data_IF_180053191068
#
_entry.id   IF_180053191068
#
_cell.length_a   1.000
_cell.length_b   1.000
_cell.length_c   1.000
_cell.angle_alpha   90.00
_cell.angle_beta   90.00
_cell.angle_gamma   90.00
#
_symmetry.space_group_name_H-M   'P 1'
#
loop_
_entity.id
_entity.type
_entity.pdbx_description
1 polymer ?
#
# COMPACT_ATOMS: atom_id res chain seq x y z
N UNK A 1 44.80 8.92 13.85
CA UNK A 1 44.11 8.83 12.51
C UNK A 1 42.74 8.21 12.42
N UNK A 2 41.82 8.78 12.38
CA UNK A 2 40.83 8.61 12.47
C UNK A 2 39.87 7.47 12.42
N UNK A 3 39.16 6.17 12.94
CA UNK A 3 38.78 5.47 12.57
C UNK A 3 37.45 5.57 12.74
N UNK A 4 36.78 5.49 11.29
CA UNK A 4 35.49 5.72 10.83
C UNK A 4 34.75 4.15 11.01
N UNK A 5 33.91 4.47 12.27
CA UNK A 5 33.37 3.12 12.88
C UNK A 5 31.52 4.04 12.17
N UNK A 6 31.46 3.29 10.97
CA UNK A 6 29.93 3.35 10.18
C UNK A 6 29.39 2.40 11.36
N UNK A 7 28.65 2.87 12.33
CA UNK A 7 27.71 2.34 13.34
C UNK A 7 26.66 2.82 12.72
N UNK A 8 25.77 1.51 12.18
CA UNK A 8 24.38 1.12 11.62
C UNK A 8 23.93 1.05 13.20
N UNK A 9 23.00 2.31 13.56
CA UNK A 9 23.15 2.55 15.16
C UNK A 9 21.62 2.30 15.08
N UNK A 10 21.21 0.75 15.99
CA UNK A 10 19.90 0.23 16.07
C UNK A 10 19.42 1.39 16.66
N UNK A 11 17.92 2.01 16.36
CA UNK A 11 17.36 3.08 16.81
C UNK A 11 17.13 2.64 18.46
N UNK A 12 17.27 4.02 19.38
CA UNK A 12 16.95 3.80 20.94
C UNK A 12 15.65 2.80 21.23
N UNK A 13 15.30 2.18 21.87
CA UNK A 13 14.56 1.48 22.07
C UNK A 13 13.17 2.00 22.45
N UNK A 14 13.29 3.55 23.33
CA UNK A 14 12.64 4.43 23.73
C UNK A 14 12.07 4.95 22.64
N UNK A 15 12.50 5.33 21.16
CA UNK A 15 12.62 5.76 20.01
C UNK A 15 11.51 5.05 19.30
N UNK A 16 11.88 3.57 18.99
CA UNK A 16 11.24 2.56 18.84
C UNK A 16 9.66 2.81 19.05
N UNK A 17 9.87 2.73 20.14
CA UNK A 17 8.20 2.69 20.94
C UNK A 17 7.78 4.00 20.89
N UNK A 18 8.01 5.41 20.54
CA UNK A 18 7.55 6.59 20.48
C UNK A 18 6.98 6.61 18.95
N UNK A 19 8.06 5.99 17.98
CA UNK A 19 7.45 6.08 16.23
C UNK A 19 6.32 4.33 16.01
N UNK A 20 6.26 3.19 17.30
CA UNK A 20 5.15 2.68 17.54
C UNK A 20 3.55 3.32 17.78
N UNK A 21 3.65 4.28 18.79
CA UNK A 21 2.47 4.06 19.47
C UNK A 21 1.97 5.51 18.06
N UNK A 22 2.91 6.35 17.64
CA UNK A 22 2.83 7.48 16.40
C UNK A 22 1.92 6.70 15.15
N UNK A 23 2.61 5.68 14.95
CA UNK A 23 2.14 5.19 13.75
C UNK A 23 0.95 3.98 13.65
N UNK A 24 0.76 3.93 15.20
CA UNK A 24 -0.59 3.22 14.96
C UNK A 24 -1.29 3.48 14.68
N UNK A 25 -2.20 4.34 15.02
CA UNK A 25 -3.35 4.93 14.32
C UNK A 25 -3.59 4.89 12.77
N UNK A 26 -2.17 5.08 12.14
CA UNK A 26 -2.00 5.56 10.64
C UNK A 26 -2.30 4.09 10.28
N UNK A 27 -1.29 2.91 10.99
CA UNK A 27 -1.78 2.01 10.24
C UNK A 27 -3.04 1.10 10.42
N UNK A 28 -3.85 1.75 11.33
CA UNK A 28 -4.94 1.43 11.40
C UNK A 28 -5.75 1.89 10.47
N UNK A 29 -5.86 3.13 10.16
CA UNK A 29 -6.97 3.66 8.62
C UNK A 29 -6.15 2.92 7.25
N UNK A 30 -5.26 2.19 7.82
CA UNK A 30 -4.95 1.85 6.66
C UNK A 30 -4.81 0.18 6.53
N UNK A 31 -5.04 -0.23 7.14
CA UNK A 31 -5.59 -1.64 6.98
C UNK A 31 -6.91 -1.34 6.95
N UNK A 32 -8.07 -0.62 7.80
CA UNK A 32 -9.57 -0.28 7.20
C UNK A 32 -9.47 0.03 5.84
N UNK A 33 -8.62 0.57 5.15
CA UNK A 33 -8.69 0.59 3.79
C UNK A 33 -8.35 -0.45 2.75
N UNK A 34 -7.81 -1.11 3.06
CA UNK A 34 -7.19 -2.32 3.12
C UNK A 34 -5.61 -1.89 1.81
N UNK A 35 -4.70 -0.46 2.45
CA UNK A 35 -3.34 -0.31 2.17
C UNK A 35 -3.07 -1.59 2.63
N UNK A 36 -1.63 -2.15 1.57
CA UNK A 36 -0.85 -3.46 1.84
C UNK A 36 0.26 -2.66 2.19
N UNK A 37 1.32 -3.86 2.91
CA UNK A 37 2.38 -3.29 3.38
C UNK A 37 3.52 -3.28 1.74
N UNK A 38 3.19 -3.92 1.16
CA UNK A 38 4.18 -3.27 -0.13
C UNK A 38 3.56 -1.95 -0.86
N UNK A 39 2.51 -0.97 -0.76
CA UNK A 39 1.88 -0.29 -1.05
C UNK A 39 2.33 0.84 -0.16
N UNK A 40 2.64 0.78 1.35
CA UNK A 40 3.33 1.05 2.56
C UNK A 40 4.80 1.47 2.03
N UNK A 41 5.37 0.08 2.07
CA UNK A 41 6.61 0.65 1.87
C UNK A 41 7.96 1.41 0.92
N UNK A 42 6.88 1.45 -0.38
CA UNK A 42 7.16 2.48 -1.59
C UNK A 42 6.51 3.35 -0.87
N UNK A 43 5.40 3.70 -0.51
CA UNK A 43 4.87 5.33 0.03
C UNK A 43 6.29 5.66 0.68
N UNK A 44 6.65 4.80 2.11
CA UNK A 44 7.77 5.17 2.78
C UNK A 44 9.11 5.71 2.43
N UNK A 45 9.52 4.35 1.35
CA UNK A 45 10.76 4.56 0.51
C UNK A 45 11.07 6.42 -0.17
N UNK A 46 9.63 6.53 -1.24
CA UNK A 46 9.40 8.16 -1.64
C UNK A 46 9.92 9.03 -0.25
N UNK A 47 9.08 8.97 0.45
CA UNK A 47 9.14 10.12 1.32
C UNK A 47 10.23 10.04 2.21
N UNK A 48 11.21 9.29 2.27
CA UNK A 48 12.74 8.70 3.64
C UNK A 48 13.41 9.60 2.26
N UNK A 49 13.42 8.84 0.68
CA UNK A 49 13.91 9.96 -0.25
C UNK A 49 13.91 11.46 -0.27
N UNK A 50 12.74 11.72 -0.55
CA UNK A 50 12.27 13.06 -0.47
C UNK A 50 12.50 13.80 0.41
N UNK A 51 12.38 13.99 1.47
CA UNK A 51 12.88 14.27 3.00
C UNK A 51 14.63 14.04 3.33
N UNK A 52 15.25 12.84 3.02
CA UNK A 52 16.53 13.30 3.02
C UNK A 52 17.12 14.03 1.98
N UNK A 53 16.62 14.30 0.82
CA UNK A 53 17.13 15.49 -0.15
C UNK A 53 16.80 16.72 0.12
N UNK A 54 15.51 17.05 0.77
CA UNK A 54 15.33 18.33 0.94
C UNK A 54 15.64 19.37 2.58
N UNK A 55 15.51 18.15 3.25
CA UNK A 55 15.74 18.57 4.80
C UNK A 55 17.04 18.47 5.36
N UNK A 56 17.72 17.24 4.56
CA UNK A 56 19.10 16.62 5.07
C UNK A 56 19.97 16.91 4.08
N UNK A 57 20.22 18.36 3.46
CA UNK A 57 21.10 18.41 2.43
C UNK A 57 22.60 18.85 2.88
N UNK A 58 24.05 17.86 2.16
CA UNK A 58 25.26 18.92 3.10
C UNK A 58 25.10 20.45 2.41
N UNK A 59 25.85 21.06 3.36
CA UNK A 59 26.04 22.80 2.89
C UNK A 59 26.45 22.67 1.71
N UNK A 60 25.95 23.54 0.82
CA UNK A 60 26.18 23.91 -0.59
C UNK A 60 25.95 23.10 -1.77
N UNK A 61 25.58 21.81 -1.41
CA UNK A 61 25.56 20.42 -2.49
C UNK A 61 24.10 19.58 -2.30
N UNK A 62 23.77 19.43 -3.54
CA UNK A 62 22.52 18.57 -3.34
C UNK A 62 23.07 17.31 -3.48
N UNK A 63 22.50 15.84 -2.42
CA UNK A 63 23.09 14.80 -2.22
C UNK A 63 23.23 13.99 -3.06
N UNK A 64 24.55 13.27 -3.67
CA UNK A 64 23.94 12.11 -4.47
C UNK A 64 23.14 10.82 -3.74
N UNK A 65 23.09 10.12 -4.92
CA UNK A 65 22.21 8.95 -4.84
C UNK A 65 22.97 7.92 -3.95
N UNK A 66 23.91 7.95 -3.85
CA UNK A 66 25.02 7.18 -2.62
C UNK A 66 24.47 7.27 -1.35
N UNK A 67 24.53 8.88 -1.12
CA UNK A 67 24.29 9.14 -0.07
C UNK A 67 23.07 9.17 0.35
N UNK A 68 22.02 9.60 -0.19
CA UNK A 68 20.51 9.21 -0.01
C UNK A 68 20.07 7.45 0.02
N UNK A 69 21.20 6.60 -0.41
CA UNK A 69 20.77 5.32 -0.16
C UNK A 69 21.17 4.77 1.01
N UNK A 70 22.59 5.34 1.31
CA UNK A 70 23.30 4.92 2.47
C UNK A 70 22.83 5.43 4.09
N UNK A 71 21.71 7.03 4.08
CA UNK A 71 21.18 7.48 4.84
C UNK A 71 19.79 6.39 4.81
N UNK A 72 18.91 6.29 4.14
CA UNK A 72 17.80 5.96 4.22
C UNK A 72 17.83 4.57 4.12
N UNK A 73 19.13 3.96 3.61
CA UNK A 73 18.92 2.23 3.62
C UNK A 73 18.20 1.49 2.26
N UNK A 74 17.27 2.26 1.46
CA UNK A 74 17.06 2.83 0.07
C UNK A 74 17.97 1.85 -0.84
N UNK A 75 17.74 1.09 -1.34
CA UNK A 75 18.52 0.63 -2.72
C UNK A 75 18.57 2.05 -3.72
N UNK A 76 20.19 2.06 -4.10
CA UNK A 76 20.35 2.62 -4.86
C UNK A 76 19.83 2.64 -6.24
N UNK A 77 19.21 1.71 -7.18
CA UNK A 77 18.18 1.59 -7.88
C UNK A 77 16.92 2.24 -7.60
N UNK A 78 16.49 2.25 -6.27
CA UNK A 78 15.19 2.38 -6.22
C UNK A 78 15.26 4.44 -6.07
N UNK A 79 16.25 4.51 -5.01
CA UNK A 79 16.77 6.31 -5.23
C UNK A 79 16.27 6.83 -6.07
N UNK A 80 17.36 6.44 -7.06
CA UNK A 80 17.59 6.94 -8.86
C UNK A 80 16.13 6.89 -9.47
N UNK A 81 15.84 6.14 -9.14
CA UNK A 81 13.93 5.75 -9.97
C UNK A 81 12.89 7.23 -9.18
N UNK A 82 13.19 6.61 -7.69
CA UNK A 82 12.40 8.07 -7.04
C UNK A 82 12.35 9.22 -6.86
N UNK A 83 13.66 9.65 -7.27
CA UNK A 83 14.10 11.12 -7.30
C UNK A 83 13.70 11.51 -8.84
N UNK A 84 13.74 10.46 -9.95
CA UNK A 84 12.98 11.27 -11.03
C UNK A 84 11.44 11.32 -10.56
N UNK A 85 10.91 10.21 -10.39
CA UNK A 85 9.80 10.50 -10.24
C UNK A 85 8.70 11.67 -9.45
N UNK A 86 9.80 12.56 -8.26
CA UNK A 86 9.80 13.17 -7.57
C UNK A 86 9.75 14.57 -8.51
N UNK A 87 10.91 14.84 -9.43
CA UNK A 87 10.69 15.85 -10.25
C UNK A 87 9.73 16.22 -11.30
N UNK A 88 9.48 15.23 -11.82
CA UNK A 88 8.38 15.09 -13.05
C UNK A 88 7.25 15.09 -12.24
N UNK A 89 6.72 15.40 -11.08
CA UNK A 89 5.54 15.30 -10.29
C UNK A 89 4.23 14.64 -10.78
N UNK A 90 4.75 13.60 -11.11
CA UNK A 90 4.20 12.52 -11.56
C UNK A 90 2.96 11.83 -10.18
N UNK A 91 2.37 11.73 -10.25
CA UNK A 91 1.31 10.72 -9.08
C UNK A 91 2.18 9.77 -8.23
N UNK A 92 2.77 10.12 -7.35
CA UNK A 92 3.13 9.39 -6.44
C UNK A 92 3.20 7.91 -5.99
N UNK A 93 1.52 7.62 -6.10
CA UNK A 93 0.97 6.68 -5.71
C UNK A 93 1.63 5.16 -6.26
N UNK A 94 2.44 4.74 -4.65
CA UNK A 94 2.86 3.15 -5.41
C UNK A 94 2.25 2.27 -6.34
N UNK A 95 3.07 1.18 -6.91
CA UNK A 95 2.72 0.72 -8.26
C UNK A 95 2.64 -0.36 -7.95
N UNK A 96 2.60 -0.76 -6.20
CA UNK A 96 2.33 -2.25 -5.95
C UNK A 96 0.76 -3.00 -6.20
N UNK A 97 0.89 -3.68 -6.87
CA UNK A 97 -0.22 -4.69 -7.68
C UNK A 97 -0.76 -5.15 -6.10
N UNK A 98 -1.69 -5.29 -5.16
CA UNK A 98 -2.05 -6.17 -4.55
C UNK A 98 -2.42 -7.15 -5.25
N UNK A 99 -2.33 -8.69 -3.99
CA UNK A 99 -3.01 -9.75 -4.44
C UNK A 99 -4.42 -9.68 -4.72
N UNK A 100 -5.34 -8.57 -3.91
CA UNK A 100 -6.75 -8.17 -4.80
C UNK A 100 -6.49 -7.81 -5.93
N UNK A 101 -5.52 -7.01 -6.61
CA UNK A 101 -5.57 -6.26 -7.67
C UNK A 101 -4.97 -7.36 -8.97
N UNK A 102 -4.57 -8.22 -8.72
CA UNK A 102 -4.92 -9.28 -9.50
C UNK A 102 -5.55 -10.32 -9.18
N UNK A 103 -6.32 -10.68 -8.27
CA UNK A 103 -7.44 -11.53 -8.19
C UNK A 103 -8.60 -10.42 -9.22
N UNK A 104 -8.70 -9.40 -9.06
CA UNK A 104 -9.19 -8.55 -9.72
C UNK A 104 -9.35 -8.53 -11.40
N UNK A 105 -8.14 -8.50 -11.50
CA UNK A 105 -7.50 -8.32 -13.07
C UNK A 105 -7.86 -9.83 -13.82
N UNK A 106 -7.79 -10.89 -13.11
CA UNK A 106 -7.98 -12.14 -13.90
C UNK A 106 -9.44 -12.36 -13.98
N UNK A 107 -10.27 -11.57 -12.63
CA UNK A 107 -11.74 -11.82 -13.14
C UNK A 107 -12.63 -11.06 -14.36
N UNK A 108 -12.23 -9.75 -14.04
CA UNK A 108 -12.50 -9.31 -14.82
C UNK A 108 -11.95 -8.72 -16.53
N UNK A 109 -11.41 -9.45 -16.74
CA UNK A 109 -9.77 -9.76 -17.77
C UNK A 109 -10.14 -10.63 -18.63
N UNK A 110 -10.60 -11.82 -17.75
CA UNK A 110 -10.90 -13.41 -18.51
C UNK A 110 -12.05 -14.05 -18.80
N UNK A 111 -11.85 -13.73 -20.44
CA UNK A 111 -13.47 -14.17 -21.19
C UNK A 111 -14.01 -15.04 -20.49
N UNK A 112 -13.75 -16.39 -19.52
CA UNK A 112 -14.24 -17.46 -19.18
C UNK A 112 -14.94 -16.82 -17.82
N UNK A 113 -14.83 -15.88 -17.33
CA UNK A 113 -15.38 -15.29 -16.12
C UNK A 113 -15.98 -14.20 -16.45
N UNK A 114 -16.21 -13.78 -17.78
CA UNK A 114 -17.35 -12.35 -18.31
C UNK A 114 -18.92 -13.27 -18.60
N UNK A 115 -20.07 -12.37 -18.74
CA UNK A 115 -21.08 -12.67 -19.44
C UNK A 115 -20.62 -12.03 -20.85
N UNK A 116 -21.94 -12.17 -21.86
CA UNK A 116 -21.85 -11.74 -23.18
C UNK A 116 -21.64 -10.35 -23.49
N UNK A 117 -22.11 -9.73 -21.76
CA UNK A 117 -21.92 -8.63 -22.38
C UNK A 117 -20.88 -7.98 -21.82
N UNK A 118 -20.07 -8.79 -21.18
CA UNK A 118 -18.82 -8.13 -20.64
C UNK A 118 -18.45 -8.10 -19.33
N UNK A 119 -19.17 -8.25 -18.52
CA UNK A 119 -19.51 -7.99 -17.02
C UNK A 119 -18.85 -9.01 -16.12
N UNK A 120 -18.10 -9.62 -15.21
CA UNK A 120 -17.33 -10.02 -14.15
C UNK A 120 -19.20 -11.09 -13.90
N UNK A 121 -19.05 -12.71 -13.84
CA UNK A 121 -20.16 -13.20 -13.60
C UNK A 121 -19.73 -13.80 -12.02
N UNK A 122 -21.00 -13.94 -11.15
CA UNK A 122 -21.39 -14.51 -9.99
C UNK A 122 -20.76 -16.01 -9.78
N UNK A 123 -19.87 -16.12 -8.99
CA UNK A 123 -18.89 -17.32 -8.93
C UNK A 123 -19.32 -17.99 -7.65
N UNK A 124 -19.54 -19.16 -7.83
CA UNK A 124 -19.98 -20.29 -6.67
C UNK A 124 -18.56 -20.00 -5.69
N UNK A 125 -18.79 -20.37 -4.53
CA UNK A 125 -17.63 -20.17 -3.51
C UNK A 125 -16.36 -20.68 -3.26
N UNK A 126 -17.15 -22.29 -3.61
CA UNK A 126 -16.11 -23.25 -4.01
C UNK A 126 -15.90 -24.12 -5.22
N UNK A 127 -14.62 -24.80 -5.13
CA UNK A 127 -14.68 -25.68 -6.28
C UNK A 127 -15.40 -26.82 -6.69
N UNK A 128 -15.96 -27.47 -5.32
CA UNK A 128 -17.12 -28.81 -5.24
C UNK A 128 -18.44 -28.10 -5.81
N UNK A 129 -18.74 -26.90 -5.89
CA UNK A 129 -19.77 -26.26 -6.63
C UNK A 129 -19.83 -25.87 -8.32
N UNK A 130 -18.50 -25.31 -8.20
CA UNK A 130 -18.30 -24.12 -9.52
C UNK A 130 -17.02 -24.73 -10.01
N UNK A 131 -16.61 -26.08 -9.81
CA UNK A 131 -15.59 -26.24 -10.55
C UNK A 131 -14.05 -25.51 -10.64
N UNK A 132 -13.81 -25.41 -12.08
CA UNK A 132 -12.70 -24.31 -12.09
C UNK A 132 -13.32 -22.89 -12.57
N UNK A 133 -15.06 -22.59 -12.59
CA UNK A 133 -15.42 -20.97 -12.45
C UNK A 133 -16.14 -21.15 -10.97
N UNK A 134 -15.49 -21.06 -10.29
CA UNK A 134 -15.42 -20.99 -8.61
C UNK A 134 -14.62 -19.62 -7.99
N UNK A 135 -14.97 -19.07 -7.25
CA UNK A 135 -14.16 -17.72 -6.42
C UNK A 135 -13.05 -18.64 -5.76
N UNK A 136 -12.70 -20.03 -5.65
CA UNK A 136 -11.96 -20.69 -4.50
C UNK A 136 -10.76 -21.00 -5.75
N UNK A 137 -11.12 -21.57 -6.94
CA UNK A 137 -10.60 -21.69 -8.30
C UNK A 137 -9.71 -20.16 -8.44
N UNK A 138 -10.47 -19.29 -8.72
CA UNK A 138 -9.94 -17.85 -9.23
C UNK A 138 -9.09 -17.28 -8.34
N UNK A 139 -9.28 -17.43 -6.80
CA UNK A 139 -8.31 -17.20 -5.97
C UNK A 139 -6.78 -17.98 -6.06
N UNK A 140 -6.68 -19.28 -6.51
CA UNK A 140 -6.06 -20.06 -6.56
C UNK A 140 -5.40 -20.46 -7.67
N UNK A 141 -5.65 -19.81 -8.71
CA UNK A 141 -4.90 -19.37 -10.19
C UNK A 141 -4.00 -17.86 -9.93
N UNK A 142 -4.30 -17.42 -8.67
CA UNK A 142 -3.50 -16.03 -8.44
C UNK A 142 -2.43 -16.39 -7.39
N UNK A 143 -3.35 -16.49 -6.53
CA UNK A 143 -2.00 -17.13 -5.46
C UNK A 143 -2.47 -18.52 -4.30
N UNK A 144 -1.78 -19.98 -4.53
CA UNK A 144 -1.91 -21.24 -4.01
C UNK A 144 -2.02 -21.06 -2.72
N UNK A 145 -0.91 -19.97 -1.80
CA UNK A 145 -0.18 -20.42 -0.74
C UNK A 145 -1.46 -19.61 0.16
N UNK A 146 -2.30 -18.59 -0.05
CA UNK A 146 -3.41 -18.02 0.71
C UNK A 146 -4.75 -18.91 0.07
N UNK A 147 -5.52 -19.28 1.31
CA UNK A 147 -6.79 -19.37 1.07
C UNK A 147 -7.73 -18.63 0.91
N UNK A 148 -8.64 -19.18 0.01
CA UNK A 148 -9.87 -18.31 -0.75
C UNK A 148 -10.60 -17.65 0.22
N UNK A 149 -10.88 -18.32 1.44
CA UNK A 149 -11.73 -18.36 2.73
C UNK A 149 -11.38 -16.86 3.27
N UNK A 150 -9.95 -16.73 2.91
CA UNK A 150 -9.09 -15.56 4.08
C UNK A 150 -9.11 -14.24 3.06
N UNK A 151 -9.25 -14.34 1.66
CA UNK A 151 -9.31 -13.20 0.73
C UNK A 151 -11.10 -13.11 0.88
N UNK A 152 -12.07 -14.10 0.74
CA UNK A 152 -12.95 -13.65 0.49
C UNK A 152 -13.99 -12.55 1.87
N UNK A 153 -13.45 -13.27 3.42
CA UNK A 153 -13.79 -12.39 4.36
C UNK A 153 -13.41 -11.19 4.69
N UNK A 154 -11.98 -11.14 4.10
CA UNK A 154 -11.45 -9.58 4.01
C UNK A 154 -12.24 -8.86 2.72
N UNK A 155 -12.39 -9.23 1.71
CA UNK A 155 -13.21 -8.64 0.37
C UNK A 155 -14.46 -8.42 0.98
N UNK A 156 -15.30 -9.09 2.13
CA UNK A 156 -16.57 -9.17 2.01
C UNK A 156 -16.00 -7.75 2.84
N UNK A 157 -15.74 -7.88 4.10
CA UNK A 157 -15.35 -6.26 4.82
C UNK A 157 -14.98 -5.28 4.39
N UNK A 158 -13.91 -5.38 3.31
CA UNK A 158 -14.19 -4.13 2.56
C UNK A 158 -14.84 -3.62 0.96
N UNK A 159 -15.99 -4.81 1.41
CA UNK A 159 -17.02 -4.37 0.04
C UNK A 159 -16.69 -4.57 -1.27
N UNK A 160 -15.65 -5.19 -1.72
CA UNK A 160 -14.82 -5.60 -3.17
C UNK A 160 -16.11 -6.48 -3.42
N UNK A 161 -16.62 -7.78 -3.04
CA UNK A 161 -17.36 -8.52 -3.24
C UNK A 161 -18.86 -8.40 -2.21
N UNK A 162 -19.98 -9.31 -2.55
CA UNK A 162 -20.81 -9.29 -1.70
C UNK A 162 -21.52 -10.88 -2.39
N UNK A 163 -22.89 -11.37 -1.36
CA UNK A 163 -23.17 -12.22 -1.95
C UNK A 163 -24.45 -12.10 -2.67
N UNK A 164 -25.37 -12.78 -3.70
CA UNK A 164 -26.37 -12.44 -4.03
C UNK A 164 -27.32 -13.57 -3.68
N UNK A 165 -28.70 -13.49 -4.12
CA UNK A 165 -29.56 -14.34 -3.51
C UNK A 165 -29.32 -15.62 -3.58
N UNK A 166 -28.25 -16.28 -4.39
CA UNK A 166 -27.80 -17.68 -4.83
C UNK A 166 -27.01 -17.86 -4.48
N UNK A 167 -26.51 -17.24 -3.34
CA UNK A 167 -25.20 -17.55 -2.24
C UNK A 167 -23.65 -17.72 -3.41
N UNK A 168 -23.81 -16.93 -4.38
CA UNK A 168 -22.79 -16.59 -5.37
C UNK A 168 -21.89 -15.20 -5.22
N UNK A 169 -20.73 -15.37 -4.46
CA UNK A 169 -19.49 -14.25 -4.65
C UNK A 169 -19.91 -13.16 -5.97
N UNK A 170 -20.25 -12.12 -5.37
CA UNK A 170 -20.01 -11.21 -6.93
C UNK A 170 -19.31 -10.02 -6.52
N UNK A 171 -18.87 -9.40 -7.56
CA UNK A 171 -17.42 -8.47 -8.07
C UNK A 171 -18.33 -7.11 -7.71
N UNK A 172 -18.25 -6.32 -6.70
CA UNK A 172 -18.72 -4.80 -6.87
C UNK A 172 -17.83 -4.35 -7.92
N UNK A 173 -18.76 -4.05 -8.57
CA UNK A 173 -18.18 -2.77 -10.11
C UNK A 173 -17.72 -1.66 -9.86
N UNK A 174 -18.28 -1.09 -8.98
CA UNK A 174 -18.66 -0.16 -8.43
C UNK A 174 -17.75 0.32 -7.02
N UNK A 175 -17.36 -0.66 -6.59
CA UNK A 175 -16.40 -0.32 -5.01
C UNK A 175 -15.15 -0.24 -4.91
N UNK A 176 -15.09 0.52 -6.40
CA UNK A 176 -13.74 1.63 -6.64
C UNK A 176 -13.74 3.08 -6.75
N UNK A 177 -15.64 3.26 -6.41
CA UNK A 177 -15.34 4.58 -6.22
C UNK A 177 -15.43 4.92 -4.95
N UNK A 178 -14.65 6.31 -4.73
CA UNK A 178 -14.77 6.62 -3.39
C UNK A 178 -16.40 7.01 -2.86
N UNK A 179 -16.33 6.39 -1.65
CA UNK A 179 -17.50 6.76 -1.11
C UNK A 179 -17.63 8.45 -1.24
N UNK A 180 -18.66 9.06 -1.11
CA UNK A 180 -19.04 10.36 -1.23
C UNK A 180 -18.38 10.96 0.40
N UNK A 181 -17.35 11.88 0.17
CA UNK A 181 -17.09 12.69 1.67
C UNK A 181 -15.63 12.21 2.00
N UNK A 182 -15.14 10.78 1.47
CA UNK A 182 -14.15 10.24 2.01
C UNK A 182 -12.94 10.86 1.36
N UNK A 183 -12.55 11.80 0.13
CA UNK A 183 -11.82 12.43 -0.17
C UNK A 183 -11.74 14.01 0.82
N UNK A 184 -12.81 14.35 1.35
CA UNK A 184 -12.60 15.57 2.18
C UNK A 184 -12.41 14.89 3.53
N UNK A 185 -12.60 13.49 3.90
CA UNK A 185 -12.51 13.50 5.16
C UNK A 185 -10.92 12.92 5.09
N UNK A 186 -10.32 12.31 4.28
CA UNK A 186 -8.86 11.62 3.64
C UNK A 186 -8.12 13.10 3.77
N UNK A 187 -8.47 13.95 3.23
CA UNK A 187 -7.69 15.81 3.27
C UNK A 187 -7.91 16.24 4.35
N UNK A 188 -8.30 16.08 5.61
CA UNK A 188 -8.56 16.75 6.65
C UNK A 188 -7.97 15.72 8.06
N UNK A 189 -7.82 14.36 7.21
CA UNK A 189 -6.99 13.71 8.17
C UNK A 189 -5.55 13.89 8.06
N UNK A 190 -5.21 14.15 6.74
CA UNK A 190 -4.06 14.57 6.43
C UNK A 190 -3.49 15.61 6.59
N UNK A 191 -4.07 17.18 6.69
CA UNK A 191 -4.29 17.97 6.92
C UNK A 191 -4.00 18.27 8.66
N UNK A 192 -4.71 17.40 9.35
CA UNK A 192 -4.81 17.92 10.59
C UNK A 192 -3.64 17.17 11.36
N UNK A 193 -3.15 15.84 10.78
CA UNK A 193 -2.02 14.73 11.00
C UNK A 193 -1.15 15.63 11.27
N UNK A 194 -0.86 16.32 9.92
CA UNK A 194 0.38 17.19 9.72
C UNK A 194 0.77 18.38 10.56
N UNK A 195 -0.37 18.58 10.98
CA UNK A 195 -0.24 20.09 11.82
C UNK A 195 0.09 19.70 13.45
N UNK A 196 -0.55 18.74 13.55
CA UNK A 196 -0.03 17.75 15.03
C UNK A 196 1.34 17.45 15.02
N UNK A 197 1.81 16.97 14.39
CA UNK A 197 3.32 16.11 14.22
C UNK A 197 4.14 17.49 13.77
N UNK A 198 3.67 18.58 13.60
CA UNK A 198 4.82 19.72 13.23
C UNK A 198 4.46 20.94 14.47
N UNK A 199 4.05 20.92 14.63
CA UNK A 199 3.51 21.38 16.25
C UNK A 199 4.62 20.62 17.72
N UNK A 200 4.68 19.26 17.40
CA UNK A 200 5.08 18.40 18.45
C UNK A 200 6.94 19.16 18.83
N UNK A 201 6.89 19.33 19.82
CA UNK A 201 8.50 19.96 20.12
C UNK A 201 9.58 19.01 19.65
N UNK A 202 10.60 19.40 18.64
CA UNK A 202 11.57 18.55 17.70
C UNK A 202 13.07 18.75 19.20
N UNK A 203 12.74 18.28 19.87
CA UNK A 203 13.96 18.64 20.97
C UNK A 203 15.19 17.30 20.51
N UNK A 204 15.38 17.17 19.42
CA UNK A 204 16.71 15.86 19.26
C UNK A 204 17.19 16.68 18.10
N UNK A 205 18.04 17.73 18.30
CA UNK A 205 18.99 18.21 17.93
C UNK A 205 20.19 18.27 17.91
#
# INVERSE_FOLDING_TARGET
MLSSDSSSATPSPALARALRAALRPLVKVMLAQGVTLGYLTELIKSLMVDVAQTDFPLEHKAPTDSRISLMTGVHRKDVSRLREQLKTNTDHTPRAVSLGAQVVAVWVGSPQYLDPQGEPLPLPRFASEGGELSFEALVASVNSDIRSRVVLDEWLRLGVVHFDEANRVCLNTQAFVPSEGFEEKAFYLGHNLHDHAAASPKTWA
#
